data_IF_615787632254
#
_entry.id   IF_615787632254
#
_cell.length_a   1.000
_cell.length_b   1.000
_cell.length_c   1.000
_cell.angle_alpha   90.00
_cell.angle_beta   90.00
_cell.angle_gamma   90.00
#
_symmetry.space_group_name_H-M   'P 1'
#
loop_
_entity.id
_entity.type
_entity.pdbx_description
1 polymer ?
#
# COMPACT_ATOMS: atom_id res chain seq x y z
N UNK A 1 -15.23 -2.60 28.72
CA UNK A 1 -15.05 -2.34 27.80
C UNK A 1 -13.84 -0.94 27.50
N UNK A 2 -12.93 -1.99 27.24
CA UNK A 2 -11.55 -1.60 27.23
C UNK A 2 -11.08 -2.01 25.67
N UNK A 3 -10.97 -1.31 24.53
CA UNK A 3 -10.60 -1.51 23.23
C UNK A 3 -10.04 0.00 22.54
N UNK A 4 -10.25 1.01 23.18
CA UNK A 4 -9.95 2.57 22.39
C UNK A 4 -8.76 2.65 22.34
N UNK A 5 -7.68 2.16 23.41
CA UNK A 5 -6.31 2.62 23.32
C UNK A 5 -5.46 2.03 22.53
N UNK A 6 -5.57 1.45 21.02
CA UNK A 6 -4.88 1.25 20.30
C UNK A 6 -5.44 1.53 18.96
N UNK A 7 -5.94 2.14 18.63
CA UNK A 7 -6.18 2.41 17.28
C UNK A 7 -5.45 3.35 16.73
N UNK A 8 -4.72 2.88 15.69
CA UNK A 8 -3.68 3.59 14.72
C UNK A 8 -4.20 5.41 14.16
N UNK A 9 -3.66 6.29 14.49
CA UNK A 9 -4.09 7.79 13.94
C UNK A 9 -3.72 8.15 12.76
N UNK A 10 -3.93 8.57 11.88
CA UNK A 10 -3.35 9.72 10.77
C UNK A 10 -2.77 10.45 11.66
N UNK A 11 -1.13 10.67 11.54
CA UNK A 11 -0.39 11.97 11.63
C UNK A 11 -0.66 12.78 11.17
N UNK A 12 -1.47 13.24 10.04
CA UNK A 12 -1.44 14.18 9.48
C UNK A 12 -3.10 14.64 9.44
N UNK A 13 -4.11 13.95 10.07
CA UNK A 13 -5.48 14.39 10.11
C UNK A 13 -6.40 13.86 11.08
N UNK A 14 -5.42 12.95 12.32
CA UNK A 14 -6.11 12.24 13.81
C UNK A 14 -6.93 11.45 13.23
N UNK A 15 -7.48 10.78 11.60
CA UNK A 15 -8.36 10.23 11.38
C UNK A 15 -7.97 8.82 11.43
N UNK A 16 -8.59 7.54 12.01
CA UNK A 16 -8.40 6.22 12.03
C UNK A 16 -9.13 5.19 11.11
N UNK A 17 -9.28 5.62 10.28
CA UNK A 17 -9.66 4.80 8.73
C UNK A 17 -8.73 4.94 7.59
N UNK A 18 -8.57 3.89 7.48
CA UNK A 18 -7.11 3.48 6.47
C UNK A 18 -7.38 2.65 4.93
N UNK A 19 -7.09 2.54 4.21
CA UNK A 19 -6.97 1.30 3.59
C UNK A 19 -5.77 0.80 3.20
N UNK A 20 -5.63 -0.70 3.02
CA UNK A 20 -4.75 -1.28 2.53
C UNK A 20 -4.27 -1.51 1.13
N UNK A 21 -3.13 -1.02 0.53
CA UNK A 21 -3.14 -1.26 -1.16
C UNK A 21 -1.37 -1.96 -1.07
N UNK A 22 -1.54 -2.96 -1.81
CA UNK A 22 -0.75 -3.79 -2.52
C UNK A 22 -0.22 -3.35 -3.61
N UNK A 23 1.45 -2.98 -3.29
CA UNK A 23 2.60 -2.24 -4.28
C UNK A 23 2.99 -3.33 -4.71
N UNK A 24 3.23 -3.74 -6.44
CA UNK A 24 3.83 -4.48 -7.22
C UNK A 24 4.85 -4.04 -7.97
N UNK A 25 6.12 -4.54 -7.04
CA UNK A 25 7.05 -3.70 -8.72
C UNK A 25 7.42 -4.95 -9.30
N UNK A 26 7.36 -4.81 -10.69
CA UNK A 26 7.63 -5.51 -11.74
C UNK A 26 8.51 -5.23 -12.48
N UNK A 27 9.72 -5.91 -13.00
CA UNK A 27 11.02 -5.77 -13.82
C UNK A 27 10.75 -5.44 -15.00
N UNK A 28 10.45 -4.33 -14.95
CA UNK A 28 10.79 -3.26 -16.32
C UNK A 28 11.81 -3.69 -17.29
N UNK A 29 12.76 -4.59 -17.52
CA UNK A 29 13.77 -5.35 -18.45
C UNK A 29 13.01 -6.18 -19.43
N UNK A 30 11.70 -6.49 -18.48
CA UNK A 30 10.31 -7.33 -19.47
C UNK A 30 9.48 -6.18 -19.83
N UNK A 31 9.70 -6.46 -21.39
CA UNK A 31 8.75 -5.71 -22.08
C UNK A 31 7.23 -6.18 -22.37
N UNK A 32 6.33 -5.49 -21.47
CA UNK A 32 4.91 -6.55 -21.53
C UNK A 32 4.20 -5.65 -23.06
N UNK A 33 4.54 -7.05 -23.79
CA UNK A 33 3.66 -6.06 -25.15
C UNK A 33 2.21 -7.56 -24.83
N UNK A 34 1.31 -7.02 -25.97
CA UNK A 34 -0.11 -7.70 -25.34
C UNK A 34 -0.32 -9.07 -25.44
N UNK A 35 0.65 -9.00 -27.34
CA UNK A 35 0.96 -10.13 -27.87
C UNK A 35 2.02 -11.26 -27.57
N UNK A 36 2.30 -11.30 -26.40
CA UNK A 36 3.53 -11.61 -25.65
C UNK A 36 3.10 -12.09 -24.15
N UNK A 37 3.14 -13.59 -23.85
CA UNK A 37 2.92 -13.92 -22.32
C UNK A 37 4.24 -14.10 -21.71
N UNK A 38 4.92 -12.77 -21.73
CA UNK A 38 5.79 -12.95 -20.54
C UNK A 38 5.10 -12.72 -19.37
N UNK A 39 5.25 -13.97 -18.67
CA UNK A 39 4.92 -13.36 -16.62
C UNK A 39 5.76 -12.06 -16.25
N UNK A 40 5.11 -10.99 -16.11
CA UNK A 40 5.92 -9.91 -15.59
C UNK A 40 6.35 -10.58 -14.15
N UNK A 41 8.43 -10.38 -14.00
CA UNK A 41 8.72 -10.78 -12.92
C UNK A 41 8.95 -9.68 -11.67
N UNK A 42 7.91 -10.33 -10.61
CA UNK A 42 7.78 -9.53 -9.32
C UNK A 42 8.92 -9.43 -8.81
N UNK A 43 9.37 -8.08 -8.81
CA UNK A 43 10.81 -8.08 -7.87
C UNK A 43 10.68 -7.62 -6.66
N UNK A 44 9.90 -6.97 -5.91
CA UNK A 44 9.31 -6.83 -4.52
C UNK A 44 7.62 -6.41 -4.81
N UNK A 45 6.95 -6.88 -3.42
CA UNK A 45 5.38 -6.95 -3.40
C UNK A 45 5.81 -5.77 -1.88
N UNK A 46 5.00 -5.07 -1.33
CA UNK A 46 4.78 -4.24 -0.03
C UNK A 46 3.64 -3.81 -0.28
N UNK A 47 3.43 -3.79 0.93
CA UNK A 47 1.74 -3.44 1.89
C UNK A 47 2.04 -1.74 2.36
N UNK A 48 1.09 -0.91 2.00
CA UNK A 48 1.20 0.08 2.48
C UNK A 48 -0.53 0.22 3.18
N UNK A 49 -0.60 1.20 4.62
CA UNK A 49 -1.61 1.08 4.96
C UNK A 49 -1.61 3.38 4.40
N UNK A 50 -2.88 3.16 3.87
CA UNK A 50 -3.16 5.07 3.20
C UNK A 50 -4.34 5.34 4.01
N UNK A 51 -4.18 6.50 4.80
CA UNK A 51 -5.50 7.29 5.27
C UNK A 51 -6.14 7.58 4.04
N UNK A 52 -7.67 7.13 4.84
CA UNK A 52 -8.70 7.28 3.50
C UNK A 52 -9.47 9.03 3.34
N UNK A 53 -9.08 9.65 4.53
CA UNK A 53 -9.15 11.57 4.31
C UNK A 53 -8.34 12.06 4.28
N UNK A 54 -6.82 11.97 4.01
CA UNK A 54 -6.10 12.86 3.67
C UNK A 54 -4.86 12.68 2.55
N UNK A 55 -5.30 10.85 2.59
CA UNK A 55 -4.82 10.10 1.16
C UNK A 55 -3.49 9.83 1.63
N UNK A 56 -2.35 10.17 2.82
CA UNK A 56 -1.45 9.52 3.12
C UNK A 56 -0.96 8.96 3.58
N UNK A 57 0.32 8.25 3.25
CA UNK A 57 0.75 6.86 3.81
C UNK A 57 1.16 6.80 5.32
N UNK A 58 0.64 5.75 6.07
CA UNK A 58 1.08 5.41 7.01
C UNK A 58 2.82 4.88 7.23
N UNK A 59 3.68 5.76 7.72
CA UNK A 59 5.06 5.14 7.76
C UNK A 59 4.88 4.62 9.01
N UNK A 60 5.51 3.52 8.89
CA UNK A 60 5.61 2.58 10.29
C UNK A 60 7.15 2.77 10.45
N UNK A 61 8.01 3.67 11.11
CA UNK A 61 9.00 3.68 11.43
C UNK A 61 9.45 2.64 12.52
#
# INVERSE_FOLDING_TARGET
>A
MASNQHAIRCPHCDHTWFREERQVQLDSSVVIRPDLPVPGRILREQYQYICTNCNQVLHHE
#
